data_IF_583990788857
#
_entry.id   IF_583990788857
#
_cell.length_a   1.000
_cell.length_b   1.000
_cell.length_c   1.000
_cell.angle_alpha   90.00
_cell.angle_beta   90.00
_cell.angle_gamma   90.00
#
_symmetry.space_group_name_H-M   'P 1'
#
loop_
_entity.id
_entity.type
_entity.pdbx_description
1 polymer ?
#
# COMPACT_ATOMS: atom_id res chain seq x y z
N UNK A 1 32.92 7.51 1.28
CA UNK A 1 32.67 7.99 -0.24
C UNK A 1 31.42 7.52 -1.27
N UNK A 2 31.54 6.11 -0.95
CA UNK A 2 30.88 4.93 -1.51
C UNK A 2 29.70 5.54 -1.06
N UNK A 3 29.22 5.22 -0.02
CA UNK A 3 28.04 5.17 0.78
C UNK A 3 27.14 6.78 0.32
N UNK A 4 27.49 7.90 0.70
CA UNK A 4 27.08 8.83 0.20
C UNK A 4 26.76 8.94 -1.48
N UNK A 5 27.50 8.66 -2.44
CA UNK A 5 27.33 8.47 -3.58
C UNK A 5 25.82 7.22 -3.76
N UNK A 6 25.81 6.35 -3.13
CA UNK A 6 24.86 5.42 -3.25
C UNK A 6 23.10 6.03 -3.04
N UNK A 7 23.23 7.40 -1.86
CA UNK A 7 22.40 7.84 -1.33
C UNK A 7 22.01 8.67 -2.39
N UNK A 8 23.15 9.75 -3.18
CA UNK A 8 22.66 10.65 -4.18
C UNK A 8 21.94 9.73 -5.64
N UNK A 9 22.73 8.48 -5.76
CA UNK A 9 22.20 7.91 -6.99
C UNK A 9 20.42 7.60 -6.60
N UNK A 10 20.12 7.05 -5.71
CA UNK A 10 18.88 7.14 -4.98
C UNK A 10 17.80 8.00 -4.70
N UNK A 11 18.42 8.97 -4.31
CA UNK A 11 17.75 10.16 -4.45
C UNK A 11 17.40 10.85 -5.83
N UNK A 12 18.36 10.81 -6.97
CA UNK A 12 17.82 10.96 -7.99
C UNK A 12 17.13 10.06 -8.82
N UNK A 13 16.86 8.69 -8.87
CA UNK A 13 16.04 7.64 -8.87
C UNK A 13 14.46 7.98 -8.33
N UNK A 14 14.56 7.74 -7.01
CA UNK A 14 13.04 8.73 -6.25
C UNK A 14 12.54 9.89 -7.16
N UNK A 15 13.68 11.28 -7.38
CA UNK A 15 13.34 12.25 -8.07
C UNK A 15 12.72 11.93 -9.75
N UNK A 16 13.37 10.90 -10.27
CA UNK A 16 12.51 10.69 -11.40
C UNK A 16 11.64 9.99 -11.61
N UNK A 17 11.45 8.79 -10.14
CA UNK A 17 9.80 8.09 -10.18
C UNK A 17 8.54 9.10 -10.16
N UNK A 18 8.78 9.80 -9.11
CA UNK A 18 8.34 10.75 -8.68
C UNK A 18 7.58 11.71 -10.15
N UNK A 19 8.70 11.92 -10.42
CA UNK A 19 8.16 13.26 -11.71
C UNK A 19 7.54 12.54 -12.58
N UNK A 20 7.85 10.99 -13.15
CA UNK A 20 6.40 10.17 -13.70
C UNK A 20 5.21 9.82 -13.35
N UNK A 21 5.64 9.40 -11.95
CA UNK A 21 4.10 8.97 -11.08
C UNK A 21 2.64 10.39 -11.37
N UNK A 22 3.70 11.75 -10.80
CA UNK A 22 3.30 13.24 -11.38
C UNK A 22 2.59 13.30 -12.82
N UNK A 23 2.98 12.64 -13.84
CA UNK A 23 2.91 13.16 -15.33
C UNK A 23 1.75 12.30 -15.58
N UNK A 24 1.82 11.06 -15.22
CA UNK A 24 0.56 9.85 -15.04
C UNK A 24 -0.63 10.62 -14.27
N UNK A 25 -0.73 11.20 -13.01
CA UNK A 25 -1.59 11.92 -12.20
C UNK A 25 -1.95 12.87 -13.37
N UNK A 26 -1.29 13.92 -14.08
CA UNK A 26 -1.75 14.96 -14.90
C UNK A 26 -2.00 14.63 -16.27
N UNK A 27 -1.72 13.87 -16.77
CA UNK A 27 -2.33 13.06 -17.75
C UNK A 27 -3.70 12.17 -18.13
N UNK A 28 -3.76 11.47 -16.24
CA UNK A 28 -5.38 11.29 -15.88
C UNK A 28 -6.42 12.29 -15.49
N UNK A 29 -6.41 13.13 -14.88
CA UNK A 29 -6.90 14.55 -14.42
C UNK A 29 -7.96 14.90 -15.46
N UNK A 30 -9.35 14.51 -15.42
CA UNK A 30 -10.48 15.17 -16.39
C UNK A 30 -10.79 16.68 -16.17
N UNK A 31 -10.24 17.09 -14.99
CA UNK A 31 -10.30 18.37 -14.59
C UNK A 31 -9.48 19.14 -14.71
N UNK A 32 -8.44 19.01 -15.20
CA UNK A 32 -7.20 19.84 -15.31
C UNK A 32 -7.45 20.33 -17.00
N UNK A 33 -7.08 21.29 -16.58
CA UNK A 33 -7.31 22.57 -18.03
C UNK A 33 -6.54 22.23 -18.71
N UNK A 34 -6.00 21.64 -20.04
CA UNK A 34 -5.20 21.87 -21.17
C UNK A 34 -3.78 22.31 -21.02
N UNK A 35 -3.94 23.87 -20.65
CA UNK A 35 -2.41 24.44 -20.43
C UNK A 35 -1.95 24.00 -18.93
N UNK A 36 -2.52 24.30 -18.14
CA UNK A 36 -1.93 23.74 -16.66
C UNK A 36 -1.48 22.25 -16.91
N UNK A 37 -2.18 20.99 -17.61
CA UNK A 37 -2.01 20.23 -17.68
C UNK A 37 -0.03 19.90 -18.35
N UNK A 38 -0.25 20.47 -19.48
CA UNK A 38 1.04 20.98 -20.34
C UNK A 38 2.14 21.19 -19.93
N UNK A 39 1.67 22.29 -18.97
CA UNK A 39 3.15 22.91 -17.95
C UNK A 39 3.18 21.76 -16.82
N UNK A 40 2.51 21.23 -16.06
CA UNK A 40 2.56 20.42 -15.50
C UNK A 40 3.59 18.91 -15.93
N UNK A 41 3.49 18.51 -17.06
CA UNK A 41 4.16 17.49 -17.96
C UNK A 41 5.48 17.92 -18.09
N UNK A 42 5.72 19.94 -18.47
CA UNK A 42 7.03 19.80 -19.03
C UNK A 42 7.72 20.32 -17.32
N UNK A 43 7.57 20.28 -16.18
CA UNK A 43 7.58 20.35 -14.99
C UNK A 43 8.01 19.04 -14.39
N UNK A 44 7.45 17.98 -14.58
CA UNK A 44 7.78 16.97 -14.58
C UNK A 44 8.87 16.52 -15.52
N UNK A 45 9.10 16.38 -16.67
CA UNK A 45 10.13 16.73 -17.54
C UNK A 45 11.26 17.18 -17.37
N UNK A 46 11.52 18.22 -16.77
CA UNK A 46 12.61 19.06 -16.45
C UNK A 46 13.15 18.40 -15.01
N UNK A 47 11.98 17.58 -13.70
CA UNK A 47 12.52 17.06 -12.88
C UNK A 47 13.45 15.97 -13.71
N UNK A 48 12.59 14.42 -14.11
CA UNK A 48 13.32 13.76 -15.06
C UNK A 48 14.42 13.77 -15.59
N UNK A 49 14.86 15.11 -16.38
CA UNK A 49 16.29 15.23 -16.99
C UNK A 49 17.36 15.76 -16.11
N UNK A 50 16.81 16.32 -15.06
CA UNK A 50 17.70 16.96 -14.15
C UNK A 50 18.34 15.68 -13.26
N UNK A 51 17.43 14.55 -13.13
CA UNK A 51 17.13 13.44 -12.34
C UNK A 51 18.68 12.57 -13.07
N UNK A 52 19.05 12.60 -14.00
CA UNK A 52 20.07 11.69 -14.99
C UNK A 52 21.10 12.75 -15.39
N UNK A 53 22.38 11.66 -15.78
CA UNK A 53 23.43 12.18 -16.34
C UNK A 53 23.19 13.41 -17.78
N UNK A 54 23.94 14.37 -18.09
CA UNK A 54 23.59 15.53 -19.10
C UNK A 54 23.58 14.67 -20.66
N UNK A 55 24.39 13.86 -21.04
CA UNK A 55 23.97 13.11 -22.18
C UNK A 55 22.53 12.25 -22.11
N UNK A 56 22.83 11.39 -21.14
CA UNK A 56 20.78 10.73 -21.10
C UNK A 56 19.70 11.87 -20.82
N UNK A 57 20.08 13.05 -20.15
CA UNK A 57 18.83 14.19 -20.30
C UNK A 57 18.80 14.67 -21.68
N UNK A 58 19.93 14.63 -22.40
CA UNK A 58 19.62 15.31 -23.73
C UNK A 58 18.51 14.71 -24.47
N UNK A 59 18.37 13.69 -24.28
CA UNK A 59 18.18 12.52 -25.34
C UNK A 59 16.29 12.06 -25.00
N UNK A 60 16.12 12.72 -23.60
CA UNK A 60 14.95 12.53 -23.17
C UNK A 60 14.42 14.27 -23.54
N UNK A 61 13.46 13.67 -24.72
CA UNK A 61 12.18 15.06 -25.38
C UNK A 61 11.12 14.13 -24.66
N UNK A 62 10.19 15.77 -25.09
CA UNK A 62 8.71 15.11 -24.32
C UNK A 62 7.92 13.98 -25.08
N UNK A 63 8.40 13.02 -26.43
CA UNK A 63 7.75 12.55 -26.67
C UNK A 63 8.45 11.30 -26.49
N UNK A 64 9.68 10.84 -26.00
CA UNK A 64 9.99 10.24 -25.36
C UNK A 64 9.54 9.96 -23.80
N UNK A 65 9.55 10.87 -23.32
CA UNK A 65 9.00 11.01 -22.04
C UNK A 65 7.60 10.51 -22.15
N UNK A 66 6.37 10.85 -22.98
CA UNK A 66 5.01 10.41 -23.20
C UNK A 66 5.13 8.78 -23.44
N UNK A 67 6.00 8.56 -24.37
CA UNK A 67 6.42 6.98 -24.61
C UNK A 67 6.75 5.99 -23.77
N UNK A 68 7.73 6.79 -23.12
CA UNK A 68 7.81 5.93 -22.04
C UNK A 68 7.18 5.90 -20.75
N UNK A 69 6.46 6.68 -20.43
CA UNK A 69 5.30 6.37 -19.01
C UNK A 69 4.30 5.30 -19.82
N UNK A 70 4.14 5.08 -21.07
CA UNK A 70 3.16 4.02 -21.21
C UNK A 70 3.78 2.54 -21.47
N UNK A 71 4.86 2.38 -20.69
CA UNK A 71 6.00 1.11 -21.31
C UNK A 71 6.68 0.97 -19.29
N UNK A 72 7.43 0.07 -19.63
CA UNK A 72 8.17 -0.31 -18.69
C UNK A 72 9.18 1.28 -17.68
N UNK A 73 8.87 1.08 -17.18
CA UNK A 73 9.70 2.53 -16.38
C UNK A 73 11.18 2.74 -16.27
N UNK A 74 11.67 1.50 -16.26
CA UNK A 74 13.07 1.31 -16.51
C UNK A 74 14.09 2.25 -17.56
N UNK A 75 13.56 2.37 -18.17
CA UNK A 75 14.35 3.15 -19.36
C UNK A 75 14.64 4.68 -18.70
N UNK A 76 13.54 5.30 -18.18
CA UNK A 76 12.95 6.33 -18.08
C UNK A 76 13.83 6.64 -16.57
N UNK A 77 13.95 5.57 -15.67
CA UNK A 77 14.90 6.14 -14.08
C UNK A 77 16.15 6.26 -14.06
N UNK A 78 16.66 7.07 -14.14
CA UNK A 78 18.28 6.84 -13.80
C UNK A 78 18.68 4.74 -12.89
N UNK A 79 19.62 4.94 -13.75
CA UNK A 79 20.30 3.11 -12.85
C UNK A 79 20.38 2.95 -11.47
N UNK A 80 19.99 1.99 -10.88
CA UNK A 80 19.62 1.72 -9.53
C UNK A 80 21.17 1.36 -9.60
N UNK A 81 21.33 1.87 -8.18
CA UNK A 81 22.79 1.38 -7.46
C UNK A 81 22.65 -0.06 -6.56
N UNK A 82 22.79 -0.99 -7.69
CA UNK A 82 23.17 -2.51 -7.17
C UNK A 82 22.05 -3.11 -8.39
N UNK A 83 21.21 -3.98 -7.77
CA UNK A 83 20.08 -4.75 -8.76
C UNK A 83 19.36 -4.20 -9.45
N UNK A 84 18.53 -4.26 -10.12
CA UNK A 84 17.02 -3.70 -10.65
C UNK A 84 16.25 -3.59 -9.72
N UNK A 85 15.22 -2.51 -9.61
CA UNK A 85 14.66 -3.01 -8.06
C UNK A 85 12.94 -2.66 -8.97
N UNK A 86 11.93 -3.39 -8.91
CA UNK A 86 10.54 -3.59 -9.09
C UNK A 86 10.29 -2.40 -9.96
N UNK A 87 10.92 -1.27 -9.96
CA UNK A 87 9.77 -0.03 -10.68
C UNK A 87 10.65 -0.19 -12.06
N UNK A 88 11.79 -0.69 -12.24
CA UNK A 88 12.36 -0.97 -13.68
C UNK A 88 11.21 -1.69 -14.97
N UNK A 89 10.10 -2.90 -14.04
CA UNK A 89 9.28 -3.21 -14.96
C UNK A 89 7.96 -2.79 -15.03
N UNK A 90 7.64 -1.78 -14.02
CA UNK A 90 6.44 -1.25 -13.68
C UNK A 90 5.73 -0.51 -14.86
N UNK A 91 4.61 -0.47 -14.40
CA UNK A 91 4.00 0.41 -16.01
C UNK A 91 2.82 1.14 -15.17
N UNK A 92 2.65 2.03 -15.67
CA UNK A 92 1.92 3.14 -14.28
C UNK A 92 0.66 3.90 -15.15
N UNK A 93 0.61 3.27 -16.69
CA UNK A 93 -0.70 2.89 -17.15
C UNK A 93 -1.57 1.05 -17.39
N UNK A 94 -2.47 1.28 -17.25
CA UNK A 94 -3.38 -0.14 -17.94
C UNK A 94 -3.34 -0.43 -19.12
N UNK A 95 -3.61 -1.63 -19.59
CA UNK A 95 -3.81 -1.84 -21.05
C UNK A 95 -5.26 -0.94 -21.49
N UNK A 96 -5.67 0.10 -20.79
CA UNK A 96 -6.86 0.98 -21.46
C UNK A 96 -6.33 2.30 -21.31
N UNK A 97 -5.16 2.53 -20.68
CA UNK A 97 -4.51 4.00 -20.67
C UNK A 97 -4.80 4.59 -19.38
N UNK A 98 -5.23 3.85 -18.68
CA UNK A 98 -6.09 4.52 -17.11
C UNK A 98 -4.84 4.74 -16.21
N UNK A 99 -4.60 5.03 -15.24
CA UNK A 99 -3.32 5.02 -14.39
C UNK A 99 -3.73 3.95 -13.31
N UNK A 100 -2.99 3.51 -13.03
CA UNK A 100 -2.79 2.32 -12.24
C UNK A 100 -2.89 2.90 -10.76
N UNK A 101 -3.59 2.25 -9.39
CA UNK A 101 -4.20 2.99 -8.54
C UNK A 101 -2.54 3.09 -8.16
N UNK A 102 -1.38 1.92 -8.01
CA UNK A 102 0.16 2.22 -7.38
C UNK A 102 0.55 3.87 -7.72
N UNK A 103 0.06 4.53 -8.43
CA UNK A 103 0.72 5.69 -9.13
C UNK A 103 0.73 6.71 -8.14
N UNK A 104 -0.70 7.07 -7.75
CA UNK A 104 -1.21 7.93 -6.29
C UNK A 104 -0.47 7.37 -5.00
N UNK A 105 -0.21 5.95 -4.88
CA UNK A 105 0.21 5.70 -3.67
C UNK A 105 1.64 6.18 -3.80
N UNK A 106 2.37 5.94 -4.89
CA UNK A 106 3.60 6.20 -4.90
C UNK A 106 4.09 7.80 -4.77
N UNK A 107 3.08 8.71 -5.35
CA UNK A 107 2.95 10.19 -5.19
C UNK A 107 2.94 10.37 -3.93
N UNK A 108 1.96 9.88 -3.01
CA UNK A 108 1.58 10.18 -1.77
C UNK A 108 2.95 9.44 -0.66
N UNK A 109 3.61 8.79 -1.15
CA UNK A 109 4.86 8.16 -0.60
C UNK A 109 6.03 8.73 -0.81
N UNK A 110 6.11 9.73 -2.10
CA UNK A 110 7.45 10.09 -2.40
C UNK A 110 7.74 11.41 -2.44
N UNK A 111 6.19 12.26 -2.51
CA UNK A 111 6.19 13.84 -2.37
C UNK A 111 7.00 14.30 -0.65
N UNK A 112 7.97 14.01 -0.62
CA UNK A 112 8.70 14.60 0.16
C UNK A 112 9.47 15.76 -0.56
N UNK A 113 9.57 17.26 -0.16
CA UNK A 113 9.32 18.37 -0.30
C UNK A 113 10.53 18.93 -1.73
N UNK A 114 10.07 18.77 -2.90
CA UNK A 114 10.33 19.30 -3.96
C UNK A 114 9.87 20.26 -4.35
N UNK A 115 10.19 21.96 -4.03
CA UNK A 115 9.47 22.79 -3.93
C UNK A 115 9.06 23.54 -5.43
N UNK A 116 9.52 22.41 -6.21
CA UNK A 116 8.81 23.43 -7.77
C UNK A 116 7.47 22.73 -7.70
N UNK A 117 7.25 20.91 -7.42
CA UNK A 117 6.88 20.02 -7.63
C UNK A 117 5.43 20.56 -6.49
N UNK A 118 5.46 20.37 -5.60
CA UNK A 118 4.53 20.74 -4.42
C UNK A 118 3.68 22.58 -4.60
N UNK A 119 4.25 23.62 -4.90
CA UNK A 119 3.43 24.31 -5.86
C UNK A 119 2.49 24.17 -6.45
N UNK A 120 2.31 22.86 -6.99
CA UNK A 120 1.05 22.31 -8.40
C UNK A 120 0.09 21.52 -7.94
N UNK A 121 0.65 20.65 -6.73
CA UNK A 121 -0.24 19.83 -6.06
C UNK A 121 -0.47 19.40 -4.53
N UNK A 122 -0.46 20.89 -3.85
CA UNK A 122 -0.53 20.57 -2.62
C UNK A 122 -1.67 19.84 -2.29
N UNK A 123 -2.89 19.65 -2.67
CA UNK A 123 -4.39 19.24 -2.19
C UNK A 123 -3.98 18.20 -2.23
N UNK A 124 -3.34 17.06 -3.15
CA UNK A 124 -3.41 15.92 -3.34
C UNK A 124 -2.37 14.85 -1.98
N UNK A 125 -1.41 15.67 -1.41
CA UNK A 125 -0.81 15.06 -0.32
C UNK A 125 -1.70 16.21 1.14
N UNK A 126 -2.36 17.04 0.91
CA UNK A 126 -3.16 17.39 1.47
C UNK A 126 -4.44 16.58 2.48
N UNK A 127 -5.08 15.99 1.43
CA UNK A 127 -6.33 15.38 1.44
C UNK A 127 -5.50 13.90 1.72
N UNK A 128 -4.59 13.63 1.37
CA UNK A 128 -3.90 12.18 2.18
C UNK A 128 -3.84 12.41 3.60
N UNK A 129 -2.76 13.51 3.88
CA UNK A 129 -2.49 13.60 5.33
C UNK A 129 -3.69 14.39 5.79
N UNK A 130 -4.91 14.98 5.48
CA UNK A 130 -6.00 14.59 6.53
C UNK A 130 -6.83 13.88 6.74
N UNK A 131 -7.19 12.63 5.34
CA UNK A 131 -7.70 11.77 5.51
C UNK A 131 -6.81 9.99 6.99
N UNK A 132 -5.58 10.55 6.64
CA UNK A 132 -4.81 9.61 7.52
C UNK A 132 -4.77 10.68 8.82
N UNK A 133 -5.03 11.62 9.17
CA UNK A 133 -5.77 12.57 10.19
C UNK A 133 -6.68 12.19 10.68
N UNK A 134 -7.70 12.42 10.15
CA UNK A 134 -9.16 12.19 10.52
C UNK A 134 -9.56 10.82 11.21
N UNK A 135 -8.71 9.53 10.17
CA UNK A 135 -8.62 8.42 10.32
C UNK A 135 -7.94 8.30 12.23
N UNK A 136 -6.91 9.22 12.53
CA UNK A 136 -6.02 9.07 13.96
C UNK A 136 -6.70 9.94 15.30
N UNK A 137 -7.58 10.87 14.66
CA UNK A 137 -8.52 11.48 15.35
C UNK A 137 -9.96 10.97 15.82
N UNK A 138 -10.02 10.29 14.70
CA UNK A 138 -11.45 9.55 15.44
C UNK A 138 -10.95 8.22 16.59
N UNK A 139 -10.13 7.53 16.05
CA UNK A 139 -9.34 6.80 16.64
C UNK A 139 -8.57 7.01 17.76
N UNK A 140 -7.91 8.12 18.32
CA UNK A 140 -7.61 8.78 19.57
C UNK A 140 -8.55 8.35 20.34
N UNK A 141 -9.88 9.32 19.95
CA UNK A 141 -10.67 9.45 21.15
C UNK A 141 -11.09 7.95 22.04
N UNK A 142 -11.30 7.27 21.23
CA UNK A 142 -11.95 5.52 21.52
C UNK A 142 -11.28 5.16 23.15
N UNK A 143 -11.61 4.30 23.68
CA UNK A 143 -11.45 3.77 24.60
C UNK A 143 -10.38 2.81 24.24
N UNK A 144 -9.05 2.21 24.93
CA UNK A 144 -8.59 0.90 24.14
C UNK A 144 -9.60 0.02 24.22
N UNK A 145 -10.20 -0.50 24.28
CA UNK A 145 -11.09 -1.42 23.90
C UNK A 145 -12.05 -1.13 22.73
N UNK A 146 -12.37 -0.76 22.73
CA UNK A 146 -13.09 0.37 21.08
C UNK A 146 -12.09 0.42 19.97
N UNK A 147 -10.79 0.72 20.25
CA UNK A 147 -9.54 1.19 19.26
C UNK A 147 -9.14 -0.30 18.89
N UNK A 148 -9.40 -1.24 19.67
CA UNK A 148 -9.17 -2.44 18.94
C UNK A 148 -10.03 -3.17 18.61
N UNK A 149 -11.24 -2.91 18.55
CA UNK A 149 -12.30 -3.44 17.38
C UNK A 149 -12.79 -2.27 16.37
N UNK A 150 -12.24 -1.21 16.45
CA UNK A 150 -11.97 -0.17 15.19
C UNK A 150 -11.33 -0.85 14.57
N UNK A 151 -10.14 -0.99 14.85
CA UNK A 151 -9.11 -1.50 14.25
C UNK A 151 -9.13 -3.02 13.68
N UNK A 152 -9.32 -3.78 14.24
CA UNK A 152 -9.67 -5.41 13.59
C UNK A 152 -10.98 -4.79 12.59
N UNK A 153 -11.72 -4.09 12.81
CA UNK A 153 -13.05 -3.95 11.88
C UNK A 153 -12.28 -3.40 10.55
N UNK A 154 -11.65 -2.27 10.42
CA UNK A 154 -11.32 -1.78 9.32
C UNK A 154 -10.17 -2.92 8.55
N UNK A 155 -9.75 -4.18 9.26
CA UNK A 155 -9.16 -5.39 8.72
C UNK A 155 -10.26 -6.10 8.03
N UNK A 156 -11.12 -6.41 8.81
CA UNK A 156 -11.97 -7.66 8.56
C UNK A 156 -12.93 -7.62 7.65
N UNK A 157 -13.62 -5.39 7.38
CA UNK A 157 -14.70 -5.16 7.17
C UNK A 157 -14.35 -3.64 6.20
N UNK A 158 -13.22 -3.85 5.30
CA UNK A 158 -13.04 -2.58 4.53
C UNK A 158 -14.02 -2.57 3.64
N UNK A 159 -14.98 -3.68 3.23
CA UNK A 159 -16.27 -3.24 2.44
C UNK A 159 -17.39 -4.36 2.65
N UNK A 160 -18.64 -3.89 2.36
CA UNK A 160 -19.54 -4.90 2.57
C UNK A 160 -20.78 -3.82 2.21
N UNK A 161 -22.27 -4.85 2.84
CA UNK A 161 -23.31 -4.15 2.50
C UNK A 161 -23.72 -2.91 3.62
N UNK A 162 -24.49 -2.30 3.88
CA UNK A 162 -24.57 -1.36 5.03
C UNK A 162 -25.61 -2.18 5.48
N UNK A 163 -25.87 -2.84 5.62
CA UNK A 163 -26.39 -3.61 6.89
C UNK A 163 -25.63 -4.12 7.73
N UNK A 164 -24.64 -5.11 7.12
CA UNK A 164 -23.34 -5.73 7.59
C UNK A 164 -22.53 -4.87 8.38
N UNK A 165 -22.19 -3.69 7.64
CA UNK A 165 -21.36 -2.31 8.25
C UNK A 165 -21.87 -1.89 9.75
N UNK A 166 -23.34 -1.64 9.63
CA UNK A 166 -24.37 -1.39 10.59
C UNK A 166 -24.22 -1.72 11.71
N UNK A 167 -24.31 -3.29 11.93
CA UNK A 167 -24.06 -4.19 12.62
C UNK A 167 -22.60 -4.24 13.67
N UNK A 168 -21.97 -4.03 12.20
CA UNK A 168 -20.46 -3.65 13.08
C UNK A 168 -20.24 -2.27 13.75
N UNK A 169 -20.83 -0.78 13.16
CA UNK A 169 -20.64 -0.10 13.95
C UNK A 169 -21.72 0.51 15.29
N UNK A 170 -22.58 -0.40 15.17
CA UNK A 170 -24.03 -0.44 16.38
C UNK A 170 -22.96 -1.26 17.48
N UNK A 171 -22.09 -2.17 17.76
CA UNK A 171 -20.96 -2.68 18.36
C UNK A 171 -20.28 -1.74 18.88
N UNK A 172 -20.15 -0.84 17.94
CA UNK A 172 -18.94 0.47 18.48
C UNK A 172 -19.34 1.57 19.04
N UNK A 173 -20.79 1.44 19.28
CA UNK A 173 -21.43 2.62 19.34
C UNK A 173 -20.69 4.08 18.32
N UNK A 174 -20.13 3.69 17.73
CA UNK A 174 -19.94 4.77 16.34
C UNK A 174 -19.98 4.57 15.21
N UNK A 175 -20.47 5.43 14.67
CA UNK A 175 -20.27 5.09 12.28
C UNK A 175 -19.17 5.99 12.63
N UNK A 176 -18.28 5.18 11.35
CA UNK A 176 -17.27 6.08 10.31
C UNK A 176 -17.91 6.90 9.29
N UNK A 177 -17.35 7.97 8.71
CA UNK A 177 -17.84 8.79 7.62
C UNK A 177 -17.09 8.56 7.04
N UNK A 178 -15.69 7.62 6.52
CA UNK A 178 -14.71 7.44 5.30
C UNK A 178 -15.43 5.98 4.82
N UNK A 179 -16.51 5.04 4.74
CA UNK A 179 -16.83 4.82 4.10
C UNK A 179 -18.01 5.27 2.86
N UNK A 180 -17.53 5.23 1.41
CA UNK A 180 -18.06 5.41 0.47
C UNK A 180 -18.76 4.18 -0.19
N UNK A 181 -20.17 4.57 -1.46
CA UNK A 181 -21.09 4.02 -1.90
C UNK A 181 -19.71 3.37 -3.01
N UNK A 182 -19.91 1.79 -3.06
CA UNK A 182 -19.22 1.08 -4.27
C UNK A 182 -19.74 1.66 -5.44
N UNK A 183 -21.37 1.79 -5.36
CA UNK A 183 -21.54 2.59 -6.80
C UNK A 183 -21.16 3.55 -7.63
N UNK A 184 -20.65 4.85 -6.52
CA UNK A 184 -19.66 5.79 -7.18
C UNK A 184 -18.59 5.49 -7.70
N UNK A 185 -18.08 4.07 -7.86
CA UNK A 185 -16.70 3.70 -8.36
C UNK A 185 -16.72 2.88 -9.45
N UNK A 186 -16.96 3.16 -10.62
CA UNK A 186 -16.99 2.30 -12.09
C UNK A 186 -15.45 1.78 -12.36
N UNK A 187 -14.71 1.96 -11.63
CA UNK A 187 -13.42 1.42 -11.91
C UNK A 187 -13.69 -0.01 -11.13
N UNK A 188 -14.26 -0.20 -10.39
CA UNK A 188 -14.69 -1.67 -9.66
C UNK A 188 -15.15 -2.28 -10.23
N UNK A 189 -16.22 -2.10 -11.24
CA UNK A 189 -17.77 -2.22 -12.02
C UNK A 189 -17.75 -2.89 -13.17
N UNK A 190 -18.16 -4.11 -13.64
CA UNK A 190 -18.27 -5.07 -14.26
C UNK A 190 -20.18 -5.44 -15.18
N UNK A 191 -20.63 -4.82 -15.64
CA UNK A 191 -22.39 -5.15 -16.16
C UNK A 191 -23.00 -4.90 -14.39
N UNK A 192 -22.59 -3.41 -14.10
CA UNK A 192 -23.48 -3.44 -12.38
C UNK A 192 -23.22 -4.67 -11.59
N UNK A 193 -21.71 -5.54 -11.21
CA UNK A 193 -21.47 -6.26 -10.51
C UNK A 193 -19.92 -5.55 -10.03
N UNK A 194 -19.52 -6.15 -8.56
CA UNK A 194 -17.90 -5.67 -8.44
C UNK A 194 -18.05 -6.59 -7.13
N UNK A 195 -16.38 -6.79 -6.99
CA UNK A 195 -15.85 -8.26 -6.32
C UNK A 195 -15.05 -7.53 -5.72
N UNK A 196 -15.19 -8.58 -4.13
CA UNK A 196 -14.90 -8.17 -3.08
C UNK A 196 -13.30 -9.00 -3.00
N UNK A 197 -12.06 -8.26 -2.83
CA UNK A 197 -11.14 -9.65 -2.89
C UNK A 197 -10.71 -10.17 -1.63
N UNK A 198 -10.82 -11.54 -1.98
CA UNK A 198 -10.86 -12.66 -1.06
C UNK A 198 -9.96 -11.74 0.38
N UNK A 199 -8.85 -11.24 0.36
CA UNK A 199 -7.67 -11.13 1.37
C UNK A 199 -8.45 -10.16 2.33
N UNK A 200 -8.59 -8.64 1.22
CA UNK A 200 -8.86 -7.56 2.28
C UNK A 200 -10.43 -6.96 1.85
N UNK A 201 -11.24 -7.11 1.52
CA UNK A 201 -12.36 -7.25 1.16
C UNK A 201 -12.57 -6.06 0.39
N UNK A 202 -11.60 -5.56 0.24
CA UNK A 202 -12.15 -4.20 -0.84
C UNK A 202 -12.60 -4.16 -2.25
N UNK A 203 -13.31 -3.28 -2.93
CA UNK A 203 -13.40 -3.76 -4.14
C UNK A 203 -12.15 -3.96 -5.07
N UNK A 204 -12.04 -5.13 -5.83
CA UNK A 204 -11.11 -5.14 -6.93
C UNK A 204 -11.28 -4.18 -8.15
N UNK A 205 -10.22 -4.35 -9.24
CA UNK A 205 -10.04 -3.33 -10.57
C UNK A 205 -10.21 -4.59 -11.05
N UNK A 206 -11.31 -3.45 -12.15
CA UNK A 206 -11.68 -4.08 -13.33
C UNK A 206 -11.13 -3.87 -14.35
N UNK A 207 -10.62 -3.92 -15.00
CA UNK A 207 -9.80 -3.80 -15.90
C UNK A 207 -9.87 -4.39 -17.64
N UNK A 208 -10.36 -3.59 -18.66
CA UNK A 208 -10.80 -4.25 -19.73
C UNK A 208 -9.19 -4.97 -20.37
N UNK A 209 -9.44 -6.24 -21.10
CA UNK A 209 -7.76 -6.51 -21.32
C UNK A 209 -8.52 -6.91 -23.07
N UNK A 210 -8.73 -6.26 -23.87
CA UNK A 210 -9.07 -6.54 -25.43
C UNK A 210 -10.65 -7.08 -24.95
N UNK A 211 -11.12 -8.20 -25.45
CA UNK A 211 -12.79 -8.47 -25.02
C UNK A 211 -13.01 -8.92 -24.19
N UNK A 212 -11.85 -9.10 -23.09
CA UNK A 212 -12.09 -9.37 -22.11
C UNK A 212 -11.86 -8.53 -20.51
N UNK A 213 -12.15 -9.00 -19.21
CA UNK A 213 -11.89 -8.31 -17.96
C UNK A 213 -10.74 -8.93 -17.23
N UNK A 214 -10.05 -8.40 -16.75
CA UNK A 214 -8.96 -8.24 -15.74
C UNK A 214 -9.28 -7.64 -14.26
N UNK A 215 -9.78 -9.00 -13.64
CA UNK A 215 -10.42 -8.52 -12.17
C UNK A 215 -9.61 -8.66 -10.83
N UNK A 216 -9.10 -7.60 -10.00
CA UNK A 216 -7.67 -7.80 -9.37
C UNK A 216 -7.50 -6.71 -8.43
N UNK A 217 -6.65 -7.50 -7.23
CA UNK A 217 -6.78 -7.04 -6.04
C UNK A 217 -5.30 -5.92 -6.19
N UNK A 218 -4.95 -4.53 -6.41
CA UNK A 218 -4.13 -4.29 -6.83
C UNK A 218 -2.78 -4.52 -5.22
N UNK A 219 -3.16 -4.59 -4.32
CA UNK A 219 -2.32 -4.93 -2.95
C UNK A 219 -2.24 -6.53 -2.88
N UNK A 220 -2.85 -7.44 -3.43
CA UNK A 220 -2.97 -9.04 -3.21
C UNK A 220 -2.50 -10.14 -4.68
N UNK A 221 -2.58 -8.97 -5.68
CA UNK A 221 -2.30 -9.47 -6.84
C UNK A 221 -0.67 -10.18 -6.72
N UNK A 222 0.03 -9.70 -6.34
CA UNK A 222 1.56 -10.47 -6.22
C UNK A 222 1.29 -11.66 -5.29
N UNK A 223 0.04 -11.62 -4.66
CA UNK A 223 -0.15 -13.18 -3.96
C UNK A 223 -1.13 -14.38 -4.68
N UNK A 224 -1.73 -13.66 -5.58
CA UNK A 224 -2.22 -14.49 -6.81
C UNK A 224 -3.99 -14.08 -7.16
N UNK A 225 -4.16 -12.74 -6.47
CA UNK A 225 -5.51 -12.28 -6.35
C UNK A 225 -5.82 -11.48 -7.71
N UNK A 226 -5.88 -12.69 -8.38
CA UNK A 226 -6.07 -12.07 -10.44
C UNK A 226 -6.86 -13.34 -10.88
N UNK A 227 -7.93 -12.40 -11.46
CA UNK A 227 -8.86 -13.44 -12.52
C UNK A 227 -9.20 -12.81 -13.57
N UNK A 228 -9.98 -13.40 -14.42
CA UNK A 228 -10.27 -13.46 -15.92
C UNK A 228 -11.92 -13.12 -15.65
N UNK A 229 -12.08 -12.41 -15.88
CA UNK A 229 -13.78 -12.31 -15.90
C UNK A 229 -14.47 -12.61 -17.46
N UNK A 230 -14.99 -13.76 -17.33
CA UNK A 230 -16.29 -14.04 -18.53
C UNK A 230 -17.23 -13.73 -18.66
N UNK A 231 -17.99 -12.83 -19.41
CA UNK A 231 -19.27 -12.21 -19.66
C UNK A 231 -20.14 -13.28 -19.38
N UNK A 232 -21.48 -13.31 -18.58
CA UNK A 232 -22.47 -13.94 -18.84
C UNK A 232 -23.06 -14.04 -20.17
N UNK A 233 -23.70 -15.22 -20.81
CA UNK A 233 -24.71 -14.97 -21.45
C UNK A 233 -26.36 -14.74 -20.95
N UNK A 234 -26.51 -14.46 -20.06
CA UNK A 234 -28.11 -13.74 -19.36
C UNK A 234 -27.67 -12.81 -18.50
N UNK A 235 -29.11 -12.69 -17.50
CA UNK A 235 -28.96 -11.33 -16.73
C UNK A 235 -28.30 -12.11 -15.23
N UNK A 236 -27.18 -11.19 -14.89
CA UNK A 236 -25.97 -12.14 -14.23
C UNK A 236 -25.08 -12.00 -13.58
N UNK A 237 -24.32 -12.21 -13.15
CA UNK A 237 -23.04 -11.41 -12.72
C UNK A 237 -22.33 -12.80 -13.83
N UNK A 238 -21.18 -11.87 -14.57
CA UNK A 238 -20.26 -13.16 -15.37
C UNK A 238 -19.44 -14.00 -14.17
N UNK A 239 -18.67 -14.75 -14.87
CA UNK A 239 -17.47 -15.77 -13.55
C UNK A 239 -16.44 -15.13 -13.96
N UNK A 240 -15.60 -15.54 -12.81
CA UNK A 240 -14.27 -15.25 -12.25
C UNK A 240 -13.65 -16.21 -12.23
N UNK A 241 -12.73 -16.74 -13.58
CA UNK A 241 -11.79 -17.51 -13.34
C UNK A 241 -10.48 -17.18 -12.67
N UNK A 242 -9.93 -17.78 -11.70
CA UNK A 242 -8.65 -17.55 -11.20
C UNK A 242 -7.16 -17.88 -12.10
N UNK A 243 -6.56 -16.85 -11.87
CA UNK A 243 -4.91 -17.30 -12.78
C UNK A 243 -4.11 -17.01 -12.42
N UNK A 244 -4.33 -17.24 -10.91
CA UNK A 244 -3.23 -17.70 -9.61
C UNK A 244 -3.13 -19.32 -9.00
N UNK A 245 -2.64 -19.90 -8.53
CA UNK A 245 -2.22 -21.11 -8.24
C UNK A 245 -3.14 -21.04 -6.52
N UNK A 246 -3.35 -19.70 -6.14
CA UNK A 246 -3.91 -19.15 -5.09
C UNK A 246 -5.88 -18.40 -4.56
N UNK A 247 -6.11 -18.98 -6.18
CA UNK A 247 -7.24 -18.14 -6.46
C UNK A 247 -8.43 -18.81 -5.53
N UNK A 248 -9.05 -17.91 -4.68
CA UNK A 248 -10.26 -18.17 -4.44
C UNK A 248 -11.68 -17.71 -4.82
N UNK A 249 -12.74 -18.50 -4.70
CA UNK A 249 -13.95 -18.19 -5.87
C UNK A 249 -14.31 -17.15 -5.10
N UNK A 250 -14.92 -15.79 -6.11
CA UNK A 250 -15.41 -14.86 -5.30
C UNK A 250 -16.55 -14.58 -5.82
N UNK A 251 -17.66 -14.39 -4.68
CA UNK A 251 -18.73 -14.32 -4.93
C UNK A 251 -19.01 -12.63 -5.30
N UNK A 252 -19.88 -12.62 -6.20
CA UNK A 252 -20.14 -11.28 -7.04
C UNK A 252 -20.89 -10.23 -6.29
N UNK A 253 -21.04 -9.43 -6.20
CA UNK A 253 -21.89 -8.38 -4.93
C UNK A 253 -22.60 -7.37 -6.26
N UNK A 254 -23.61 -6.66 -6.30
CA UNK A 254 -24.18 -5.79 -7.22
C UNK A 254 -23.87 -4.35 -6.65
N UNK A 255 -23.59 -3.94 -7.82
CA UNK A 255 -22.56 -2.49 -7.49
C UNK A 255 -24.28 -1.59 -7.25
N UNK A 256 -24.50 -0.85 -6.01
CA UNK A 256 -25.68 -0.56 -5.23
C UNK A 256 -24.87 0.32 -4.15
N UNK A 257 -26.06 1.27 -3.89
CA UNK A 257 -25.75 2.07 -2.46
C UNK A 257 -25.77 1.58 -1.68
N UNK A 258 -26.78 0.21 -1.62
CA UNK A 258 -26.14 -0.81 -0.41
C UNK A 258 -25.04 -1.24 -0.10
N UNK A 259 -23.99 -1.09 -0.96
CA UNK A 259 -22.75 -1.63 -0.79
C UNK A 259 -21.64 -0.11 -0.47
N UNK A 260 -20.81 -0.27 0.69
CA UNK A 260 -19.95 0.32 0.86
C UNK A 260 -18.58 0.26 1.70
N UNK A 261 -17.41 0.92 0.85
CA UNK A 261 -16.38 0.33 1.21
C UNK A 261 -15.56 1.74 1.69
N UNK A 262 -14.42 1.06 2.89
CA UNK A 262 -13.58 2.20 2.93
C UNK A 262 -13.03 3.09 1.95
N UNK A 263 -12.76 4.58 1.75
CA UNK A 263 -12.54 5.34 1.14
C UNK A 263 -10.45 4.63 0.80
N UNK A 264 -10.23 4.92 -0.16
CA UNK A 264 -8.84 4.60 -0.79
C UNK A 264 -7.53 4.87 0.12
N UNK A 265 -7.81 5.90 1.08
CA UNK A 265 -6.64 6.19 1.75
C UNK A 265 -6.80 5.58 2.85
N UNK A 266 -7.94 5.17 3.80
CA UNK A 266 -7.88 4.55 4.83
C UNK A 266 -7.91 2.93 4.33
N UNK A 267 -8.06 2.30 3.10
CA UNK A 267 -7.67 1.44 2.78
C UNK A 267 -6.10 0.63 2.91
N UNK A 268 -5.23 2.11 2.15
CA UNK A 268 -3.99 1.98 2.33
C UNK A 268 -3.37 1.76 3.23
N UNK A 269 -4.08 2.40 4.16
CA UNK A 269 -3.03 3.46 4.95
C UNK A 269 -3.52 2.26 6.72
N UNK A 270 -4.65 2.36 6.57
CA UNK A 270 -5.49 1.55 7.86
C UNK A 270 -5.54 0.24 7.67
N UNK A 271 -6.10 -0.04 6.42
CA UNK A 271 -6.51 -1.54 6.25
C UNK A 271 -5.58 -2.64 6.29
N UNK A 272 -4.65 -2.04 4.99
CA UNK A 272 -3.85 -3.09 4.65
C UNK A 272 -2.61 -3.40 5.89
N UNK A 273 -2.29 -2.68 6.32
CA UNK A 273 -1.44 -2.67 7.57
C UNK A 273 -1.71 -3.41 8.39
N UNK A 274 -3.07 -3.77 9.08
CA UNK A 274 -4.14 -4.54 10.03
C UNK A 274 -4.10 -5.58 9.47
N UNK A 275 -4.07 -5.88 8.63
CA UNK A 275 -4.35 -7.04 7.51
C UNK A 275 -2.72 -8.00 7.82
N UNK A 276 -1.49 -7.37 7.69
CA UNK A 276 -0.46 -7.95 8.35
C UNK A 276 -0.30 -8.33 9.88
N UNK A 277 -0.74 -7.30 10.21
CA UNK A 277 -0.83 -7.54 12.35
C UNK A 277 -1.56 -8.77 12.08
N UNK A 278 -2.91 -8.79 11.92
CA UNK A 278 -3.51 -9.94 12.06
C UNK A 278 -3.47 -11.12 11.20
N UNK A 279 -2.38 -11.07 10.33
CA UNK A 279 -1.98 -12.35 9.78
C UNK A 279 -0.67 -13.14 10.76
N UNK A 280 0.18 -12.03 11.08
CA UNK A 280 1.02 -12.32 12.24
C UNK A 280 0.50 -12.78 12.62
N UNK A 281 -0.44 -12.72 13.64
CA UNK A 281 -1.32 -13.12 15.30
C UNK A 281 -1.95 -14.60 14.37
N UNK A 282 -2.54 -14.80 13.62
CA UNK A 282 -3.30 -15.93 12.98
C UNK A 282 -2.36 -17.12 12.71
N UNK A 283 -1.26 -16.49 12.16
CA UNK A 283 0.37 -17.52 12.11
C UNK A 283 0.60 -17.42 13.38
N UNK A 284 0.67 -16.97 14.43
CA UNK A 284 1.20 -17.58 15.94
C UNK A 284 0.10 -18.01 16.57
N UNK A 285 -0.94 -17.91 16.68
CA UNK A 285 -2.07 -18.33 17.33
C UNK A 285 -1.89 -19.84 17.62
N UNK A 286 -1.99 -20.29 19.24
CA UNK A 286 -2.09 -21.38 19.54
C UNK A 286 -0.88 -22.19 19.77
N UNK A 287 0.24 -21.36 19.78
CA UNK A 287 1.80 -21.50 20.14
C UNK A 287 1.96 -22.12 21.23
N UNK A 288 2.98 -22.67 21.63
CA UNK A 288 3.42 -22.54 23.20
C UNK A 288 3.98 -22.03 23.51
N UNK A 289 3.96 -21.01 25.02
CA UNK A 289 4.63 -20.15 25.56
C UNK A 289 4.52 -19.36 25.02
N UNK A 290 3.40 -19.02 24.35
CA UNK A 290 3.67 -17.37 23.45
C UNK A 290 2.68 -16.72 24.08
N UNK A 291 2.60 -15.36 24.34
CA UNK A 291 1.70 -14.24 24.89
C UNK A 291 2.20 -13.24 23.77
N UNK A 292 0.69 -12.52 23.12
CA UNK A 292 0.30 -11.90 21.86
C UNK A 292 -0.36 -10.80 22.46
N UNK A 293 0.14 -9.75 22.80
CA UNK A 293 -0.93 -8.38 23.18
C UNK A 293 -1.14 -7.73 21.55
N UNK A 294 -2.15 -7.37 21.20
CA UNK A 294 -2.64 -6.65 19.85
C UNK A 294 -2.52 -5.33 20.74
N UNK A 295 -2.18 -4.26 19.52
CA UNK A 295 -1.91 -2.08 19.92
C UNK A 295 -2.18 -2.06 21.28
N UNK A 296 -1.10 -2.74 21.72
CA UNK A 296 -0.33 -2.33 23.21
C UNK A 296 -0.56 -0.83 23.77
N UNK A 297 -0.90 -0.24 24.67
CA UNK A 297 -0.60 1.07 25.24
C UNK A 297 -1.97 1.19 26.19
N UNK A 298 -2.26 1.55 27.36
CA UNK A 298 -3.07 2.23 28.32
C UNK A 298 -3.25 3.71 27.79
N UNK A 299 -2.47 4.19 28.10
CA UNK A 299 -2.19 5.56 27.74
C UNK A 299 -2.22 6.32 26.09
N UNK A 300 -1.35 5.71 25.38
CA UNK A 300 -1.23 6.16 23.74
C UNK A 300 -1.59 4.59 23.36
N UNK A 301 -3.07 3.91 22.61
CA UNK A 301 -2.98 3.10 22.33
C UNK A 301 -2.27 3.49 20.49
N UNK A 302 -1.31 2.45 20.09
CA UNK A 302 -0.83 3.12 18.87
C UNK A 302 0.98 2.64 18.85
N UNK A 303 1.49 2.65 20.40
CA UNK A 303 3.05 3.00 19.78
C UNK A 303 4.16 2.03 19.33
N UNK A 304 2.95 0.60 19.01
CA UNK A 304 3.07 -0.31 18.10
C UNK A 304 2.50 -1.26 18.07
N UNK A 305 2.30 -2.15 16.72
CA UNK A 305 1.07 -2.61 16.48
C UNK A 305 1.01 -4.04 17.43
N UNK A 306 1.88 -5.16 17.76
CA UNK A 306 2.13 -6.07 18.07
C UNK A 306 3.16 -5.99 19.51
N UNK A 307 3.01 -6.54 20.83
CA UNK A 307 4.00 -7.26 21.52
C UNK A 307 4.16 -8.52 21.65
N UNK A 308 5.07 -8.96 21.09
CA UNK A 308 5.03 -10.75 21.47
C UNK A 308 5.85 -10.94 21.99
N UNK A 309 5.82 -12.12 23.61
CA UNK A 309 6.43 -12.72 24.55
C UNK A 309 6.53 -14.14 24.22
N UNK A 310 7.55 -14.32 24.12
CA UNK A 310 8.28 -16.08 24.06
C UNK A 310 8.63 -15.99 26.14
N UNK A 311 7.97 -17.30 26.50
CA UNK A 311 8.63 -17.60 27.62
C UNK A 311 9.00 -19.45 27.74
N UNK A 312 9.53 -19.85 26.96
CA UNK A 312 9.84 -21.13 27.07
C UNK A 312 10.64 -21.57 28.81
N UNK A 313 9.86 -22.52 29.62
CA UNK A 313 10.51 -23.03 31.03
C UNK A 313 12.33 -23.20 30.55
N UNK A 314 13.07 -22.93 31.90
CA UNK A 314 14.18 -22.80 31.56
C UNK A 314 15.26 -21.77 30.80
N UNK A 315 14.48 -21.10 29.58
CA UNK A 315 14.91 -20.22 28.81
C UNK A 315 14.71 -18.55 28.99
N UNK A 316 15.52 -17.56 28.37
CA UNK A 316 15.51 -16.18 28.82
C UNK A 316 14.37 -16.28 28.11
N UNK A 317 13.25 -14.74 28.74
CA UNK A 317 11.92 -14.20 27.89
C UNK A 317 12.98 -13.98 26.24
N UNK A 318 11.95 -14.08 25.88
CA UNK A 318 12.26 -13.17 24.18
C UNK A 318 11.36 -11.79 24.46
N UNK A 319 11.39 -11.16 23.80
CA UNK A 319 9.90 -10.16 23.50
C UNK A 319 10.26 -9.35 21.62
N UNK A 320 9.44 -8.94 21.14
CA UNK A 320 9.73 -8.70 19.80
C UNK A 320 8.12 -7.07 20.03
N UNK A 321 8.50 -5.99 19.95
CA UNK A 321 8.00 -4.84 19.80
C UNK A 321 7.89 -4.66 18.19
N UNK A 322 6.65 -5.23 17.54
CA UNK A 322 6.24 -5.22 16.02
C UNK A 322 5.42 -3.67 15.70
N UNK A 323 6.39 -3.39 14.44
CA UNK A 323 5.61 -2.09 13.84
C UNK A 323 5.40 -2.63 12.51
N UNK A 324 3.91 -3.10 11.62
CA UNK A 324 3.36 -3.50 10.33
C UNK A 324 3.75 -2.08 9.44
N UNK A 325 4.53 -2.15 8.17
CA UNK A 325 4.46 -1.30 7.47
C UNK A 325 4.40 -2.03 5.51
N UNK A 326 2.96 -1.03 5.12
CA UNK A 326 2.37 -2.04 4.11
C UNK A 326 2.50 -1.01 2.74
N UNK A 327 3.94 -0.23 2.93
CA UNK A 327 4.27 0.78 1.81
C UNK A 327 4.56 0.29 0.58
N UNK A 328 4.12 1.45 -0.43
CA UNK A 328 4.64 1.01 -2.38
C UNK A 328 6.58 0.47 -1.50
N UNK A 329 6.89 2.08 -1.48
CA UNK A 329 8.01 2.04 -1.09
C UNK A 329 9.06 1.96 -0.18
N UNK A 330 9.34 1.15 -0.14
CA UNK A 330 10.41 0.93 0.90
C UNK A 330 11.61 2.25 1.70
N UNK A 331 12.18 2.71 0.16
CA UNK A 331 12.49 3.90 0.45
C UNK A 331 11.86 5.14 0.95
N UNK A 332 11.10 5.58 0.38
CA UNK A 332 10.29 6.35 1.27
C UNK A 332 9.84 6.33 2.87
N UNK A 333 9.47 4.86 2.85
CA UNK A 333 9.19 4.13 3.96
C UNK A 333 10.53 4.48 4.82
N UNK A 334 11.78 4.44 4.61
CA UNK A 334 13.02 4.68 4.88
C UNK A 334 13.54 5.97 5.40
N UNK A 335 12.89 6.68 4.76
CA UNK A 335 12.87 8.38 4.97
C UNK A 335 12.29 8.87 6.07
N UNK A 336 10.92 8.41 5.64
CA UNK A 336 10.14 8.45 6.91
C UNK A 336 10.12 7.89 8.18
N UNK A 337 10.90 7.12 8.14
CA UNK A 337 11.26 6.17 9.85
C UNK A 337 12.73 7.12 10.15
N UNK A 338 13.15 7.36 9.22
CA UNK A 338 14.39 8.63 9.95
C UNK A 338 14.12 9.76 9.94
N UNK A 339 12.87 10.28 9.48
CA UNK A 339 12.86 12.14 9.97
C UNK A 339 11.94 12.28 10.90
N UNK A 340 11.35 10.68 12.01
CA UNK A 340 10.63 10.65 13.44
C UNK A 340 11.72 10.68 14.44
N UNK A 341 12.32 11.64 14.95
CA UNK A 341 12.84 11.65 16.27
C UNK A 341 11.66 10.96 17.19
N UNK A 342 12.22 9.68 17.74
CA UNK A 342 11.80 9.35 18.60
C UNK A 342 11.42 7.30 18.50
N UNK A 343 11.79 7.21 17.13
CA UNK A 343 11.82 5.87 16.32
C UNK A 343 12.70 4.80 17.79
N UNK A 344 11.69 3.77 18.40
CA UNK A 344 12.29 3.13 19.91
C UNK A 344 13.40 2.37 19.34
N UNK A 345 14.00 2.06 19.92
CA UNK A 345 15.04 1.28 19.89
C UNK A 345 14.77 -0.78 20.48
N UNK A 346 15.27 -1.41 19.69
CA UNK A 346 13.92 -2.83 19.78
C UNK A 346 12.74 -2.52 18.86
N UNK A 347 12.52 -1.98 18.19
CA UNK A 347 11.44 -1.76 17.62
C UNK A 347 11.59 -2.88 16.38
N UNK A 348 10.64 -3.82 15.78
CA UNK A 348 10.91 -4.42 14.59
C UNK A 348 9.73 -4.06 13.69
N UNK A 349 10.30 -3.25 12.59
CA UNK A 349 9.82 -3.37 11.63
C UNK A 349 9.16 -4.51 10.50
N UNK A 350 7.80 -4.31 10.61
CA UNK A 350 7.30 -5.88 9.24
C UNK A 350 6.61 -5.19 8.21
N UNK A 351 7.54 -5.47 6.93
CA UNK A 351 7.04 -5.39 5.37
C UNK A 351 6.03 -6.50 5.41
N UNK A 352 5.29 -6.70 3.71
CA UNK A 352 4.82 -7.72 3.12
C UNK A 352 6.25 -8.99 3.16
N UNK A 353 5.44 -10.47 2.54
CA UNK A 353 6.46 -10.84 2.10
C UNK A 353 6.82 -10.50 0.55
N UNK A 354 6.01 -10.15 -0.03
CA UNK A 354 6.46 -9.80 -1.64
C UNK A 354 7.74 -8.74 -1.77
N UNK A 355 7.63 -7.85 -0.53
CA UNK A 355 8.74 -6.74 -0.33
C UNK A 355 10.41 -7.57 0.56
N UNK A 356 10.16 -8.93 0.41
CA UNK A 356 11.35 -9.83 1.06
C UNK A 356 12.59 -8.93 0.74
N UNK A 357 12.88 -8.86 -0.72
CA UNK A 357 14.08 -8.60 -1.47
C UNK A 357 14.72 -7.09 -0.89
N UNK A 358 13.69 -6.19 -0.61
CA UNK A 358 13.70 -4.86 -0.23
C UNK A 358 14.35 -4.47 1.05
N UNK A 359 14.03 -5.71 1.75
CA UNK A 359 14.51 -5.35 3.67
C UNK A 359 15.76 -5.41 4.25
N UNK A 360 16.59 -5.86 2.94
CA UNK A 360 17.90 -5.20 3.76
C UNK A 360 18.44 -4.04 3.33
N UNK A 361 17.64 -3.43 2.52
CA UNK A 361 17.87 -2.30 2.31
C UNK A 361 17.22 -1.18 2.78
N UNK A 362 16.09 -1.47 3.37
CA UNK A 362 15.58 -0.72 4.22
C UNK A 362 16.01 -0.67 5.69
N UNK A 363 16.79 -2.43 6.45
CA UNK A 363 17.73 -2.20 7.50
C UNK A 363 18.72 -1.60 7.54
N UNK A 364 19.02 -0.96 5.94
CA UNK A 364 20.68 -0.34 6.34
C UNK A 364 20.37 1.09 6.91
N UNK A 365 19.38 1.77 6.35
CA UNK A 365 18.85 3.18 5.91
C UNK A 365 18.33 3.25 7.69
N UNK A 366 17.84 2.27 8.51
CA UNK A 366 17.53 2.85 9.76
C UNK A 366 18.14 2.06 10.84
N UNK A 367 19.67 1.63 10.31
CA UNK A 367 20.31 0.83 11.35
C UNK A 367 20.83 1.29 12.42
N UNK A 368 21.01 2.73 12.18
CA UNK A 368 21.66 3.84 13.49
C UNK A 368 20.26 4.24 14.05
N UNK A 369 19.33 3.33 13.90
CA UNK A 369 18.14 3.84 14.71
C UNK A 369 17.85 2.40 15.83
N UNK A 370 18.98 1.26 15.97
CA UNK A 370 18.37 0.33 16.51
C UNK A 370 16.60 -0.47 16.20
N UNK A 371 16.55 -0.42 15.06
CA UNK A 371 15.29 -0.91 14.42
C UNK A 371 15.74 -2.19 13.21
N UNK A 372 14.90 -3.01 13.86
CA UNK A 372 15.17 -4.16 12.85
C UNK A 372 14.07 -4.14 12.00
N UNK A 373 14.35 -4.80 11.08
CA UNK A 373 13.73 -4.97 9.71
C UNK A 373 13.35 -6.50 9.00
N UNK A 374 12.27 -7.02 8.94
CA UNK A 374 12.12 -8.54 8.55
C UNK A 374 10.35 -8.59 7.64
N UNK A 375 9.81 -9.72 7.45
CA UNK A 375 8.76 -9.84 7.17
C UNK A 375 8.46 -10.56 7.70
N UNK A 376 6.55 -10.43 7.89
CA UNK A 376 5.77 -11.39 8.38
C UNK A 376 6.45 -12.48 8.62
N UNK A 377 6.22 -13.59 7.15
CA UNK A 377 6.64 -15.30 7.28
C UNK A 377 8.07 -15.29 8.24
N UNK A 378 9.03 -14.22 7.92
CA UNK A 378 10.39 -14.45 8.77
C UNK A 378 10.05 -14.06 10.11
N UNK A 379 9.27 -13.50 9.87
CA UNK A 379 9.25 -13.01 11.44
C UNK A 379 8.54 -13.63 12.72
N UNK A 380 7.63 -14.77 12.19
CA UNK A 380 6.53 -15.87 12.52
C UNK A 380 7.60 -17.07 12.64
N UNK A 381 8.58 -17.50 11.38
CA UNK A 381 8.67 -18.22 11.88
C UNK A 381 9.85 -18.02 12.99
N UNK A 382 11.37 -17.01 13.30
CA UNK A 382 11.68 -16.54 14.21
C UNK A 382 11.21 -16.89 15.80
N UNK A 383 9.47 -16.53 15.62
CA UNK A 383 8.92 -16.81 16.89
C UNK A 383 8.38 -18.24 16.81
N UNK A 384 8.25 -19.31 16.14
CA UNK A 384 7.95 -20.57 16.00
C UNK A 384 9.14 -21.08 16.40
N UNK A 385 10.68 -20.79 16.01
CA UNK A 385 11.58 -21.33 16.76
C UNK A 385 11.79 -20.96 17.93
N UNK A 386 11.24 -19.93 18.59
CA UNK A 386 11.80 -19.37 19.70
C UNK A 386 10.88 -20.53 20.88
N UNK A 387 9.44 -20.94 20.26
CA UNK A 387 8.50 -21.77 21.08
C UNK A 387 9.17 -22.91 21.52
N UNK A 388 10.25 -23.63 20.13
CA UNK A 388 10.43 -24.90 20.13
C UNK A 388 9.38 -25.26 19.06
N UNK A 389 8.60 -24.77 18.73
CA UNK A 389 7.51 -26.00 17.51
C UNK A 389 8.36 -26.48 16.40
N UNK A 390 7.40 -27.29 15.94
CA UNK A 390 8.16 -28.52 15.13
C UNK A 390 7.89 -27.69 13.66
N UNK A 391 9.09 -28.05 12.72
CA UNK A 391 9.39 -27.32 11.77
C UNK A 391 8.04 -27.52 10.81
#
# INVERSE_FOLDING_TARGET
MAVREVAADQERRDQALTACCMAVVAESDPVLAPGRRSRLLMDCLAVLRAAHRPERAAQIGMKEFRQGLRGPLGPLLPPASGRPDRFDSMELFDAQGLARDAVQDLCSEHLVPQAALEQYWPWARVRAEQEEQRLFDVMRRLSPEEYRRARTLLGTHAAGSVRELSRQWDRLWMRFDFFESVADWPWCQVDGWWYPCPVCRWPMRAVRSGPQFDVRCEAHAPRGVHYRYTLSKGPGPGELTGTGKAAVAVTPLPASSDHLAVNRHVWRYGTLPVLLELQLRDELAGLPFLEMQMWPGEQRPDEYDLHITVAVPGKSKRHWRVDAKAWESVVALGKALTARPGLRRGLTIVLPDHQHSERHFLASQVRDQGVKVTTVSCLAKRVKDACGAPR
#
